data_IF_129955961746
#
_entry.id   IF_129955961746
#
_cell.length_a   1.000
_cell.length_b   1.000
_cell.length_c   1.000
_cell.angle_alpha   90.00
_cell.angle_beta   90.00
_cell.angle_gamma   90.00
#
_symmetry.space_group_name_H-M   'P 1'
#
loop_
_entity.id
_entity.type
_entity.pdbx_description
1 polymer ?
#
# COMPACT_ATOMS: atom_id res chain seq x y z
N UNK A 1 23.86 -0.91 -20.65
CA UNK A 1 24.00 -1.07 -19.69
C UNK A 1 23.28 -1.69 -19.03
N UNK A 2 23.93 -3.10 -18.04
CA UNK A 2 22.72 -3.88 -16.95
C UNK A 2 22.75 -2.83 -15.48
N UNK A 3 21.72 -3.22 -15.95
CA UNK A 3 21.45 -2.69 -14.14
C UNK A 3 20.71 -4.20 -13.21
N UNK A 4 21.49 -4.12 -12.50
CA UNK A 4 20.77 -5.28 -10.67
C UNK A 4 19.32 -4.57 -10.29
N UNK A 5 18.84 -5.50 -10.10
CA UNK A 5 17.41 -4.86 -9.85
C UNK A 5 17.33 -6.51 -8.50
N UNK A 6 17.09 -5.23 -7.05
CA UNK A 6 17.38 -5.78 -5.78
C UNK A 6 15.61 -5.45 -5.08
N UNK A 7 14.96 -6.44 -5.04
CA UNK A 7 13.70 -6.51 -4.19
C UNK A 7 14.13 -6.76 -2.52
N UNK A 8 13.70 -6.00 -2.24
CA UNK A 8 14.10 -6.28 -0.70
C UNK A 8 12.40 -6.56 0.18
N UNK A 9 12.15 -7.57 0.47
CA UNK A 9 10.92 -8.14 1.15
C UNK A 9 10.90 -8.01 2.47
N UNK A 10 10.37 -6.93 2.95
CA UNK A 10 10.40 -6.53 4.47
C UNK A 10 9.49 -7.89 5.32
N UNK A 11 8.38 -8.27 4.36
CA UNK A 11 6.96 -9.27 4.82
C UNK A 11 6.72 -9.97 3.85
N UNK A 12 6.42 -11.36 3.71
CA UNK A 12 5.63 -12.29 2.81
C UNK A 12 4.70 -11.49 1.92
N UNK A 13 3.76 -10.95 2.67
CA UNK A 13 2.77 -10.07 2.00
C UNK A 13 3.46 -9.22 1.09
N UNK A 14 4.68 -8.82 0.57
CA UNK A 14 5.03 -7.92 -0.26
C UNK A 14 5.14 -8.72 -1.43
N UNK A 15 5.28 -9.76 -1.38
CA UNK A 15 5.72 -10.90 -3.03
C UNK A 15 4.81 -10.01 -4.04
N UNK A 16 3.43 -9.85 -3.53
CA UNK A 16 2.68 -9.51 -4.58
C UNK A 16 2.74 -7.96 -4.87
N UNK A 17 3.30 -7.20 -4.34
CA UNK A 17 3.39 -6.02 -4.85
C UNK A 17 4.78 -5.34 -5.89
N UNK A 18 5.87 -6.97 -6.06
CA UNK A 18 6.59 -6.72 -6.47
C UNK A 18 6.69 -7.18 -8.13
N UNK A 19 5.69 -8.41 -7.81
CA UNK A 19 5.53 -9.33 -8.86
C UNK A 19 5.40 -8.56 -10.14
N UNK A 20 4.65 -7.94 -10.17
CA UNK A 20 4.09 -6.67 -11.32
C UNK A 20 5.46 -5.78 -12.07
N UNK A 21 6.24 -5.41 -11.17
CA UNK A 21 7.71 -4.97 -11.23
C UNK A 21 8.38 -5.75 -11.63
N UNK A 22 8.98 -6.92 -11.25
CA UNK A 22 9.64 -7.98 -11.59
C UNK A 22 9.50 -8.35 -13.01
N UNK A 23 8.31 -8.75 -12.95
CA UNK A 23 8.03 -9.58 -14.11
C UNK A 23 7.99 -8.24 -15.67
N UNK A 24 8.00 -7.09 -15.72
CA UNK A 24 8.12 -6.38 -16.92
C UNK A 24 9.74 -6.03 -16.82
N UNK A 25 10.13 -6.02 -16.12
CA UNK A 25 11.96 -5.47 -15.96
C UNK A 25 12.73 -6.77 -17.02
N UNK A 26 12.48 -7.59 -16.58
CA UNK A 26 13.35 -8.69 -17.27
C UNK A 26 14.53 -8.90 -17.36
N UNK A 27 15.85 -9.69 -17.15
CA UNK A 27 16.93 -9.44 -16.86
C UNK A 27 17.31 -9.91 -15.08
N UNK A 28 18.68 -9.41 -15.12
CA UNK A 28 19.03 -10.09 -13.59
C UNK A 28 18.21 -9.36 -12.24
N UNK A 29 17.97 -10.12 -11.74
CA UNK A 29 16.97 -9.79 -10.66
C UNK A 29 17.24 -10.60 -9.31
N UNK A 30 17.38 -10.04 -8.47
CA UNK A 30 17.79 -10.72 -7.06
C UNK A 30 17.24 -10.23 -5.98
N UNK A 31 15.92 -11.59 -5.07
CA UNK A 31 15.12 -11.38 -4.18
C UNK A 31 15.41 -11.84 -3.18
N UNK A 32 15.58 -10.87 -2.34
CA UNK A 32 15.84 -10.62 -0.82
C UNK A 32 15.04 -10.86 0.21
N UNK A 33 14.86 -12.03 0.81
CA UNK A 33 13.65 -12.27 1.52
C UNK A 33 14.52 -12.13 3.06
N UNK A 34 14.51 -10.78 3.35
CA UNK A 34 14.83 -10.01 5.03
C UNK A 34 14.35 -11.43 5.81
N UNK A 35 12.85 -11.32 5.79
CA UNK A 35 12.38 -12.50 7.02
C UNK A 35 12.61 -13.95 7.34
N UNK A 36 13.52 -14.46 5.82
CA UNK A 36 13.56 -16.01 5.65
C UNK A 36 15.16 -16.01 5.81
N UNK A 37 15.65 -14.92 5.03
CA UNK A 37 17.64 -14.84 5.27
C UNK A 37 17.52 -14.41 6.77
N UNK A 38 17.28 -13.97 7.41
CA UNK A 38 17.53 -13.32 8.82
C UNK A 38 17.51 -14.44 9.64
N UNK A 39 16.23 -15.49 9.55
CA UNK A 39 15.94 -16.81 10.53
C UNK A 39 14.54 -15.74 11.29
N UNK A 40 14.25 -14.83 11.02
CA UNK A 40 13.56 -14.13 12.39
C UNK A 40 12.25 -15.03 12.23
N UNK A 41 11.42 -15.54 13.73
CA UNK A 41 10.20 -15.90 13.59
C UNK A 41 9.13 -15.04 13.26
N UNK A 42 8.17 -15.36 12.99
CA UNK A 42 7.02 -14.65 12.49
C UNK A 42 6.81 -13.53 13.77
N UNK A 43 7.06 -14.33 15.22
CA UNK A 43 6.78 -13.29 16.15
C UNK A 43 7.93 -12.14 16.23
N UNK A 44 9.01 -12.15 15.62
CA UNK A 44 10.01 -10.77 15.49
C UNK A 44 9.20 -10.31 14.97
N UNK A 45 9.08 -10.88 13.62
CA UNK A 45 8.45 -9.73 12.80
C UNK A 45 7.72 -8.77 12.61
N UNK A 46 6.57 -9.22 13.17
CA UNK A 46 5.37 -9.13 14.21
C UNK A 46 5.24 -7.71 14.71
N UNK A 47 6.46 -8.05 16.22
CA UNK A 47 6.83 -6.98 17.17
C UNK A 47 7.74 -5.98 16.32
N UNK A 48 8.37 -6.29 15.39
CA UNK A 48 9.04 -4.93 14.64
C UNK A 48 8.37 -4.01 13.89
N UNK A 49 7.07 -4.75 13.17
CA UNK A 49 6.50 -3.72 12.87
C UNK A 49 5.29 -2.80 13.83
N UNK A 50 4.75 -3.79 14.84
CA UNK A 50 3.51 -3.06 15.72
C UNK A 50 4.40 -1.91 17.04
N UNK A 51 6.46 -2.29 16.93
CA UNK A 51 6.66 -1.13 17.81
C UNK A 51 6.95 0.42 17.15
N UNK A 52 6.17 0.05 15.57
CA UNK A 52 6.32 1.52 15.63
C UNK A 52 5.99 2.60 15.70
N UNK A 53 4.37 2.10 16.76
CA UNK A 53 4.07 3.22 17.36
C UNK A 53 3.56 3.62 19.10
N UNK A 54 4.88 2.99 19.53
CA UNK A 54 4.74 2.88 21.19
C UNK A 54 5.88 3.89 21.92
N UNK A 55 6.16 4.40 22.77
CA UNK A 55 7.32 5.18 23.75
C UNK A 55 8.18 3.85 23.92
N UNK A 56 7.64 2.66 24.22
CA UNK A 56 8.59 1.55 24.70
C UNK A 56 9.88 1.40 23.49
N UNK A 57 9.66 1.85 22.28
CA UNK A 57 10.58 2.07 20.90
C UNK A 57 11.84 2.18 21.72
N UNK A 58 12.26 3.32 22.34
CA UNK A 58 13.57 3.86 22.49
C UNK A 58 14.35 2.73 23.44
N UNK A 59 13.68 2.38 23.99
CA UNK A 59 14.65 1.32 24.63
C UNK A 59 14.78 -0.02 24.54
N UNK A 60 14.20 -0.59 23.28
CA UNK A 60 13.84 -1.71 22.54
C UNK A 60 15.07 -1.16 20.88
N UNK A 61 15.14 -0.54 20.84
CA UNK A 61 16.22 0.27 19.80
C UNK A 61 17.65 -0.63 20.03
N UNK A 62 18.28 -0.88 21.36
CA UNK A 62 19.27 -1.27 22.01
C UNK A 62 19.23 -2.95 21.69
N UNK A 63 17.91 -3.82 21.07
CA UNK A 63 17.69 -4.82 20.22
C UNK A 63 17.80 -5.20 19.59
N UNK A 64 17.39 -4.08 18.72
CA UNK A 64 17.72 -3.97 16.91
C UNK A 64 18.71 -4.03 16.11
N UNK A 65 20.02 -3.75 17.05
CA UNK A 65 21.18 -3.28 16.65
C UNK A 65 21.58 -4.59 15.39
N UNK A 66 21.19 -5.83 16.42
CA UNK A 66 22.11 -7.52 15.50
C UNK A 66 21.38 -7.35 14.26
N UNK A 67 19.83 -7.21 14.38
CA UNK A 67 19.08 -7.38 13.10
C UNK A 67 19.66 -5.98 12.13
N UNK A 68 19.76 -5.23 12.46
CA UNK A 68 20.28 -4.21 11.65
C UNK A 68 21.52 -4.36 10.52
N UNK A 69 22.48 -5.19 11.56
CA UNK A 69 23.86 -5.11 11.01
C UNK A 69 23.48 -6.70 10.20
N UNK A 70 22.88 -7.38 10.94
CA UNK A 70 22.88 -8.61 9.64
C UNK A 70 22.16 -8.07 8.18
N UNK A 71 21.59 -7.27 8.25
CA UNK A 71 20.79 -6.36 6.84
C UNK A 71 21.66 -5.53 6.21
N UNK A 72 22.80 -4.84 7.14
CA UNK A 72 23.74 -4.24 6.84
C UNK A 72 24.97 -5.39 5.55
N UNK A 73 25.79 -6.45 6.99
CA UNK A 73 25.71 -7.31 5.62
C UNK A 73 25.42 -7.77 4.51
N UNK A 74 23.91 -8.08 4.43
CA UNK A 74 23.21 -8.49 3.61
C UNK A 74 23.77 -7.47 2.11
N UNK A 75 23.69 -6.44 2.42
CA UNK A 75 23.16 -5.08 1.51
C UNK A 75 25.14 -5.32 1.17
N UNK A 76 25.23 -4.96 1.97
CA UNK A 76 26.84 -4.98 1.78
C UNK A 76 27.32 -6.27 0.83
N UNK A 77 27.46 -7.17 1.44
CA UNK A 77 27.42 -8.16 0.03
C UNK A 77 26.85 -7.95 -1.34
N UNK A 78 26.04 -7.76 -1.38
CA UNK A 78 25.12 -7.27 -2.96
C UNK A 78 25.98 -6.55 -3.75
N UNK A 79 26.36 -5.38 -2.92
CA UNK A 79 27.14 -4.12 -3.15
C UNK A 79 28.57 -4.46 -3.67
N UNK A 80 29.28 -5.34 -2.73
CA UNK A 80 30.34 -6.15 -3.31
C UNK A 80 30.62 -7.01 -4.35
N UNK A 81 29.49 -7.31 -4.61
CA UNK A 81 29.52 -8.45 -5.17
C UNK A 81 29.19 -8.04 -6.64
N UNK A 82 28.30 -7.36 -6.94
CA UNK A 82 27.47 -6.93 -8.37
C UNK A 82 27.72 -5.17 -8.57
N UNK A 83 28.00 -4.61 -7.39
CA UNK A 83 28.00 -2.69 -7.45
C UNK A 83 29.32 -2.64 -7.70
N UNK A 84 30.51 -3.07 -8.29
CA UNK A 84 31.42 -2.41 -8.81
C UNK A 84 31.29 -3.09 -10.07
N UNK A 85 30.44 -3.59 -10.95
CA UNK A 85 30.30 -3.78 -12.21
C UNK A 85 29.55 -3.44 -12.91
N UNK A 86 28.04 -3.16 -12.11
CA UNK A 86 26.90 -2.27 -12.62
C UNK A 86 26.23 -1.76 -11.51
N UNK A 87 25.07 -0.93 -12.15
CA UNK A 87 24.33 0.17 -10.89
C UNK A 87 23.50 -0.73 -10.76
N UNK A 88 22.95 -0.49 -8.83
CA UNK A 88 22.03 -1.45 -8.04
C UNK A 88 20.84 -0.83 -8.03
N UNK A 89 19.66 -1.27 -8.18
CA UNK A 89 18.84 -0.54 -7.94
C UNK A 89 17.94 -1.04 -6.74
N UNK A 90 17.57 -1.26 -5.80
CA UNK A 90 16.97 -1.70 -4.62
C UNK A 90 15.29 -1.17 -4.44
N UNK A 91 14.52 -2.08 -4.84
CA UNK A 91 13.08 -1.94 -4.29
C UNK A 91 12.56 -2.40 -3.08
N UNK A 92 11.76 -1.66 -2.03
CA UNK A 92 11.12 -1.43 -1.15
C UNK A 92 9.58 -1.25 -0.99
N UNK A 93 9.04 -1.78 -0.47
CA UNK A 93 7.29 -1.49 -0.43
C UNK A 93 6.82 -0.71 0.66
N UNK A 94 7.98 -0.12 1.49
CA UNK A 94 7.78 0.88 2.86
C UNK A 94 8.60 1.93 2.58
N UNK A 95 8.15 3.30 3.00
CA UNK A 95 8.97 4.21 3.50
C UNK A 95 9.47 4.65 5.15
N UNK A 96 9.15 3.33 5.74
CA UNK A 96 9.76 3.58 7.17
C UNK A 96 11.19 3.50 7.51
N UNK A 97 11.00 3.23 8.73
CA UNK A 97 12.74 2.65 9.44
C UNK A 97 13.66 1.91 8.58
N UNK A 98 12.98 0.90 7.65
CA UNK A 98 13.95 0.64 6.98
C UNK A 98 14.18 0.91 5.54
N UNK A 99 13.34 1.85 5.15
CA UNK A 99 14.30 2.47 3.74
C UNK A 99 14.83 3.35 4.45
N UNK A 100 15.14 4.17 5.47
CA UNK A 100 16.08 4.78 6.49
C UNK A 100 17.53 3.99 6.41
N UNK A 101 17.12 2.96 6.30
CA UNK A 101 18.45 2.53 7.12
C UNK A 101 19.03 1.24 5.99
N UNK A 102 18.36 1.38 5.06
CA UNK A 102 18.72 0.74 3.67
C UNK A 102 19.51 1.72 2.66
N UNK A 103 18.81 2.95 3.26
CA UNK A 103 19.72 4.43 2.26
C UNK A 103 20.46 4.57 3.00
N UNK A 104 21.01 4.59 4.74
CA UNK A 104 21.99 4.91 5.38
C UNK A 104 23.15 3.81 4.72
N UNK A 105 22.97 2.60 4.34
CA UNK A 105 23.92 1.69 3.93
C UNK A 105 24.24 1.81 2.97
N UNK A 106 23.52 2.28 2.08
CA UNK A 106 24.21 2.24 0.58
C UNK A 106 25.17 3.65 0.46
N UNK A 107 24.35 4.92 1.39
CA UNK A 107 25.42 6.12 1.62
C UNK A 107 26.43 5.45 1.83
N UNK A 108 27.10 4.86 3.21
CA UNK A 108 27.89 4.23 3.71
C UNK A 108 29.17 3.04 2.87
N UNK A 109 28.41 2.82 2.06
CA UNK A 109 28.80 1.27 1.56
C UNK A 109 29.46 1.94 -0.33
N UNK A 110 27.99 2.32 -0.71
CA UNK A 110 28.77 2.55 -2.52
C UNK A 110 29.45 3.61 -2.75
N UNK A 111 30.59 2.64 -3.32
CA UNK A 111 31.87 3.55 -3.36
C UNK A 111 32.02 3.69 -5.14
N UNK A 112 31.41 3.85 -5.61
CA UNK A 112 31.82 3.50 -7.45
C UNK A 112 30.77 3.50 -8.34
N UNK A 113 29.68 3.14 -7.88
CA UNK A 113 28.57 3.67 -8.81
C UNK A 113 27.18 3.93 -8.38
N UNK A 114 25.91 4.00 -9.22
CA UNK A 114 24.79 4.32 -9.06
C UNK A 114 23.84 3.83 -7.93
N UNK A 115 23.72 3.82 -6.86
CA UNK A 115 22.94 2.88 -5.98
C UNK A 115 21.87 3.51 -5.79
N UNK A 116 20.30 3.06 -6.20
CA UNK A 116 19.26 4.16 -5.87
C UNK A 116 18.43 3.30 -5.15
N UNK A 117 17.77 3.52 -4.35
CA UNK A 117 16.21 2.80 -3.92
C UNK A 117 15.32 3.50 -4.25
N UNK A 118 14.10 3.06 -4.33
CA UNK A 118 13.03 2.90 -5.07
C UNK A 118 12.12 2.77 -4.19
N UNK A 119 10.83 3.42 -4.16
CA UNK A 119 9.27 2.95 -3.17
C UNK A 119 8.58 2.72 -4.15
N UNK A 120 8.00 1.04 -3.83
CA UNK A 120 6.82 0.48 -4.36
C UNK A 120 5.69 1.11 -3.52
N UNK A 121 4.59 1.58 -4.28
CA UNK A 121 3.49 2.36 -3.11
C UNK A 121 2.65 1.18 -2.98
N UNK A 122 2.39 0.42 -1.49
CA UNK A 122 1.31 -0.98 -1.24
C UNK A 122 0.37 -0.49 -0.83
N UNK A 123 -0.06 0.39 0.17
CA UNK A 123 -0.91 0.87 0.69
C UNK A 123 -1.47 2.41 0.42
N UNK A 124 -2.86 2.67 0.65
CA UNK A 124 -2.97 4.46 0.88
C UNK A 124 -2.09 5.22 1.82
N UNK A 125 -1.67 5.92 0.86
CA UNK A 125 -0.69 7.07 1.75
C UNK A 125 -1.20 8.40 2.48
N UNK A 126 -0.84 8.69 3.50
CA UNK A 126 -1.39 10.08 4.19
C UNK A 126 -0.93 11.31 3.50
N UNK A 127 -1.34 12.13 2.89
CA UNK A 127 -0.31 13.35 2.65
C UNK A 127 -0.16 14.46 3.42
N UNK A 128 -0.28 14.14 4.38
CA UNK A 128 -0.27 15.05 6.06
C UNK A 128 1.59 14.67 5.75
N UNK A 129 1.78 16.01 6.27
CA UNK A 129 3.44 15.82 6.66
C UNK A 129 2.92 15.41 8.19
N UNK A 130 4.26 14.26 8.48
CA UNK A 130 4.57 13.70 10.08
C UNK A 130 4.61 15.00 10.94
N UNK A 131 3.90 15.43 11.97
CA UNK A 131 4.07 15.95 13.06
C UNK A 131 5.38 15.91 13.79
N UNK A 132 6.18 16.81 13.87
CA UNK A 132 7.32 16.67 14.60
C UNK A 132 8.16 15.80 13.45
N UNK A 133 8.65 16.17 12.06
CA UNK A 133 9.39 15.17 11.04
C UNK A 133 10.86 16.12 11.80
N UNK A 134 11.05 16.89 11.56
CA UNK A 134 12.33 17.51 12.29
C UNK A 134 13.02 17.38 13.87
N UNK A 135 11.96 16.50 14.78
CA UNK A 135 12.36 15.98 15.84
C UNK A 135 13.07 14.50 15.34
N UNK A 136 11.84 13.78 14.37
CA UNK A 136 12.27 12.74 14.11
C UNK A 136 13.66 12.61 13.36
N UNK A 137 14.03 13.47 12.60
CA UNK A 137 15.24 13.94 11.66
C UNK A 137 16.22 14.00 12.86
N UNK A 138 16.04 14.67 14.16
CA UNK A 138 17.16 15.00 15.25
C UNK A 138 17.68 14.09 15.82
N UNK A 139 16.37 13.10 16.06
CA UNK A 139 16.91 11.88 16.98
C UNK A 139 17.78 10.71 15.96
N UNK A 140 16.92 10.73 14.55
CA UNK A 140 18.05 9.86 13.55
C UNK A 140 19.65 10.11 13.86
N UNK A 141 19.40 11.48 13.98
CA UNK A 141 20.93 11.85 13.69
C UNK A 141 21.18 11.88 15.21
N UNK A 142 21.31 11.61 15.99
CA UNK A 142 21.50 10.95 17.62
C UNK A 142 21.89 9.86 17.28
N UNK A 143 20.87 8.98 17.13
CA UNK A 143 20.53 7.26 17.17
C UNK A 143 22.18 6.95 16.28
N UNK A 144 22.07 7.50 14.84
CA UNK A 144 22.75 6.90 14.26
C UNK A 144 24.40 7.49 15.22
N UNK A 145 25.02 8.23 15.52
CA UNK A 145 26.02 8.74 16.49
C UNK A 145 26.20 7.48 17.53
N UNK A 146 25.05 7.14 18.43
CA UNK A 146 25.33 6.02 19.09
C UNK A 146 25.26 4.40 18.94
N UNK A 147 24.29 4.22 17.83
CA UNK A 147 24.53 3.14 17.61
C UNK A 147 24.56 2.67 15.73
N UNK A 148 24.92 3.90 14.98
CA UNK A 148 25.12 3.41 13.79
C UNK A 148 23.82 3.17 12.94
N UNK A 149 22.61 3.25 13.72
CA UNK A 149 21.20 3.31 12.86
C UNK A 149 20.60 4.61 13.21
N UNK A 150 19.21 4.17 11.98
CA UNK A 150 18.13 4.99 11.99
C UNK A 150 17.03 4.79 13.04
N UNK A 151 16.30 5.58 14.09
CA UNK A 151 15.17 4.46 14.89
C UNK A 151 13.91 5.08 14.13
N UNK A 152 13.93 6.04 13.45
CA UNK A 152 12.34 6.62 12.93
C UNK A 152 12.43 6.77 11.28
N UNK A 153 11.17 6.12 10.86
CA UNK A 153 10.78 6.42 9.17
C UNK A 153 10.76 7.75 9.58
N UNK A 154 10.68 8.67 8.28
CA UNK A 154 9.89 9.43 7.80
C UNK A 154 8.44 9.56 7.45
N UNK A 155 8.24 8.81 6.63
CA UNK A 155 6.86 8.83 6.10
C UNK A 155 7.01 8.39 4.72
N UNK A 156 5.70 8.94 4.40
CA UNK A 156 5.95 8.53 2.56
C UNK A 156 6.42 10.18 2.14
N UNK A 157 7.42 9.88 0.72
CA UNK A 157 7.85 11.22 0.69
C UNK A 157 9.03 11.50 1.65
N UNK A 158 9.39 11.33 2.87
CA UNK A 158 10.21 11.67 3.56
C UNK A 158 11.92 11.71 3.23
N UNK A 159 11.78 11.44 2.10
CA UNK A 159 13.20 11.93 1.53
C UNK A 159 14.17 10.49 1.33
N UNK A 160 13.96 9.17 2.12
CA UNK A 160 14.70 7.96 2.07
C UNK A 160 14.82 7.59 0.43
N UNK A 161 13.77 7.41 0.18
CA UNK A 161 13.64 6.69 -1.68
C UNK A 161 14.02 8.17 -2.58
N UNK A 162 14.82 6.99 -3.59
CA UNK A 162 15.28 8.40 -4.63
C UNK A 162 14.04 8.48 -5.79
N UNK A 163 13.42 7.61 -5.92
CA UNK A 163 12.14 7.33 -6.94
C UNK A 163 11.22 6.38 -5.66
N UNK A 164 10.31 6.91 -6.68
CA UNK A 164 8.55 6.41 -6.17
C UNK A 164 7.74 5.88 -6.97
N UNK A 165 7.49 4.50 -7.45
CA UNK A 165 6.04 4.53 -8.13
C UNK A 165 5.16 4.50 -7.41
N UNK A 166 4.10 5.41 -7.50
CA UNK A 166 2.84 5.46 -6.94
C UNK A 166 1.40 5.27 -7.82
N UNK A 167 0.91 4.94 -7.00
CA UNK A 167 -1.14 4.54 -7.98
C UNK A 167 -1.51 5.74 -8.41
N UNK A 168 -1.08 7.22 -8.49
CA UNK A 168 -1.87 8.21 -9.02
C UNK A 168 -1.32 9.47 -9.27
N UNK A 169 -1.91 10.40 -10.09
CA UNK A 169 -0.74 11.94 -9.75
C UNK A 169 -1.07 12.72 -8.96
N UNK A 170 -1.96 12.39 -7.94
CA UNK A 170 -2.23 13.42 -6.49
C UNK A 170 -1.02 12.64 -6.12
N UNK A 171 -0.68 11.24 -5.82
CA UNK A 171 0.52 11.19 -5.45
C UNK A 171 2.23 11.74 -5.61
N UNK A 172 1.91 11.83 -6.88
CA UNK A 172 2.99 12.30 -8.16
C UNK A 172 3.15 13.79 -7.53
N UNK A 173 1.94 14.50 -7.45
CA UNK A 173 1.91 15.99 -7.10
C UNK A 173 2.56 16.25 -5.79
N UNK A 174 1.67 15.83 -4.64
CA UNK A 174 2.29 15.59 -3.18
C UNK A 174 3.91 15.48 -3.47
N UNK A 175 4.54 14.59 -4.18
CA UNK A 175 5.90 14.09 -4.06
C UNK A 175 7.13 14.84 -4.47
N UNK A 176 6.34 15.78 -5.54
CA UNK A 176 6.51 16.87 -5.92
C UNK A 176 7.08 18.18 -5.13
N UNK A 177 6.14 18.40 -4.53
CA UNK A 177 6.33 19.17 -2.84
C UNK A 177 7.54 18.78 -1.82
N UNK A 178 7.43 17.76 -1.81
CA UNK A 178 8.91 17.47 -1.09
C UNK A 178 9.64 16.88 -1.57
N UNK A 179 10.13 17.18 -2.84
CA UNK A 179 11.31 17.21 -3.46
C UNK A 179 12.05 16.25 -3.79
N UNK A 180 10.70 15.14 -3.89
CA UNK A 180 11.28 13.70 -4.57
C UNK A 180 11.76 13.40 -5.77
N UNK A 181 13.17 13.04 -5.85
CA UNK A 181 13.57 13.39 -7.44
C UNK A 181 13.12 12.76 -8.73
N UNK A 182 11.94 11.28 -8.13
CA UNK A 182 11.36 11.28 -9.41
C UNK A 182 10.42 10.14 -8.95
N UNK A 183 8.61 10.99 -9.32
CA UNK A 183 7.97 10.25 -8.74
C UNK A 183 7.11 9.91 -9.71
N UNK A 184 6.62 8.44 -9.90
CA UNK A 184 6.22 7.77 -11.48
C UNK A 184 4.39 7.01 -11.03
N UNK A 185 3.37 7.68 -11.92
CA UNK A 185 2.36 7.13 -11.18
C UNK A 185 2.39 5.77 -12.68
N UNK A 186 2.34 4.80 -11.81
CA UNK A 186 2.07 3.48 -12.43
C UNK A 186 1.45 2.51 -11.76
N UNK A 187 -0.29 2.99 -11.85
CA UNK A 187 -0.98 1.63 -11.22
C UNK A 187 -1.19 0.34 -11.94
N UNK A 188 -0.98 0.05 -12.95
CA UNK A 188 -0.96 -1.21 -13.61
C UNK A 188 -0.31 -2.02 -13.35
N UNK A 189 1.25 -1.42 -13.00
CA UNK A 189 2.23 -2.13 -12.98
C UNK A 189 1.99 -2.67 -11.10
N UNK A 190 1.81 -1.82 -10.78
CA UNK A 190 1.84 -2.06 -9.07
C UNK A 190 0.70 -3.21 -8.78
N UNK A 191 -0.53 -3.23 -9.59
CA UNK A 191 -1.34 -4.12 -9.84
C UNK A 191 -1.40 -5.25 -10.67
N UNK A 192 -0.13 -5.25 -11.20
CA UNK A 192 -0.13 -6.83 -12.66
C UNK A 192 -0.42 -7.88 -11.88
N UNK A 193 -0.57 -8.55 -11.20
CA UNK A 193 -0.43 -9.72 -10.94
C UNK A 193 -1.92 -9.65 -10.43
N UNK A 194 -2.17 -9.03 -9.76
CA UNK A 194 -3.94 -8.91 -9.11
C UNK A 194 -5.06 -8.96 -10.57
N UNK A 195 -4.99 -8.12 -11.29
CA UNK A 195 -5.32 -8.51 -12.84
C UNK A 195 -4.91 -9.93 -13.39
N UNK A 196 -3.93 -10.21 -13.47
CA UNK A 196 -3.98 -11.60 -14.05
C UNK A 196 -4.69 -12.65 -13.31
N UNK A 197 -4.25 -12.48 -11.94
CA UNK A 197 -5.30 -13.28 -11.37
C UNK A 197 -7.22 -13.61 -11.41
N UNK A 198 -7.44 -11.89 -11.43
CA UNK A 198 -8.66 -11.88 -11.45
C UNK A 198 -8.91 -12.41 -12.82
N UNK A 199 -8.70 -12.50 -14.15
CA UNK A 199 -8.55 -12.64 -15.55
C UNK A 199 -8.82 -14.28 -15.20
N UNK A 200 -8.37 -14.67 -14.68
CA UNK A 200 -7.99 -16.34 -14.82
C UNK A 200 -9.31 -16.59 -14.01
N UNK A 201 -9.55 -15.69 -12.70
CA UNK A 201 -11.05 -16.29 -11.91
C UNK A 201 -12.25 -16.07 -12.90
N UNK A 202 -12.51 -14.83 -13.25
CA UNK A 202 -13.66 -14.37 -14.85
C UNK A 202 -13.99 -15.50 -15.50
N UNK A 203 -12.93 -15.56 -16.15
CA UNK A 203 -12.69 -16.87 -16.79
C UNK A 203 -13.66 -18.37 -16.72
N UNK A 204 -13.15 -18.27 -15.02
CA UNK A 204 -13.65 -19.80 -14.82
C UNK A 204 -15.19 -19.28 -13.89
N UNK A 205 -15.55 -18.30 -13.76
CA UNK A 205 -16.55 -18.25 -13.12
C UNK A 205 -17.92 -17.39 -13.36
N UNK A 206 -18.88 -17.13 -13.58
CA UNK A 206 -20.06 -16.51 -13.49
C UNK A 206 -19.83 -14.92 -13.29
N UNK A 207 -19.92 -13.94 -13.34
CA UNK A 207 -19.80 -12.55 -12.66
C UNK A 207 -21.40 -12.35 -12.56
N UNK A 208 -21.27 -12.07 -10.87
CA UNK A 208 -22.88 -11.75 -10.80
C UNK A 208 -22.99 -10.16 -10.44
N UNK A 209 -23.48 -9.61 -11.60
CA UNK A 209 -23.67 -8.02 -11.60
C UNK A 209 -24.61 -7.36 -10.56
N UNK A 210 -24.86 -8.49 -9.61
CA UNK A 210 -25.97 -7.80 -8.43
C UNK A 210 -25.31 -7.57 -7.12
N UNK A 211 -24.24 -7.58 -7.23
CA UNK A 211 -23.33 -7.44 -5.43
C UNK A 211 -22.87 -6.70 -5.52
N UNK A 212 -22.86 -5.70 -3.98
CA UNK A 212 -22.10 -4.61 -3.76
C UNK A 212 -20.88 -5.17 -2.36
N UNK A 213 -20.11 -4.68 -2.69
CA UNK A 213 -19.11 -5.36 -1.53
C UNK A 213 -18.43 -4.53 -1.27
N UNK A 214 -18.68 -4.03 0.58
CA UNK A 214 -18.35 -3.56 1.47
C UNK A 214 -17.17 -3.65 2.28
N UNK A 215 -15.86 -2.99 1.99
CA UNK A 215 -15.07 -3.52 2.71
C UNK A 215 -14.11 -2.23 3.54
N UNK A 216 -14.22 -3.55 4.85
CA UNK A 216 -13.83 -2.76 6.28
C UNK A 216 -12.44 -2.48 6.36
N UNK A 217 -11.71 -1.28 6.82
CA UNK A 217 -10.45 -0.87 6.86
C UNK A 217 -10.11 -1.90 8.28
N UNK A 218 -8.51 -1.98 9.02
CA UNK A 218 -8.19 -2.59 9.55
C UNK A 218 -8.62 -1.94 11.35
N UNK A 219 -9.25 -0.70 11.11
CA UNK A 219 -9.57 0.36 12.33
C UNK A 219 -8.18 0.15 13.32
N UNK A 220 -6.87 -0.08 12.98
CA UNK A 220 -6.23 -0.17 14.18
C UNK A 220 -5.95 1.42 14.87
N UNK A 221 -6.33 1.26 16.58
CA UNK A 221 -6.14 2.19 17.23
C UNK A 221 -4.57 3.26 17.14
N UNK A 222 -4.84 4.55 16.76
CA UNK A 222 -3.33 5.39 16.14
C UNK A 222 -2.93 5.01 14.43
N UNK A 223 -4.02 4.67 14.02
CA UNK A 223 -3.67 4.61 12.34
C UNK A 223 -4.51 5.99 11.94
N UNK A 224 -4.39 6.60 10.96
CA UNK A 224 -4.95 7.94 10.47
C UNK A 224 -6.63 7.62 10.36
N UNK A 225 -6.98 6.54 10.37
CA UNK A 225 -8.44 6.87 10.62
C UNK A 225 -8.84 6.90 12.12
N UNK A 226 -9.88 8.06 12.45
CA UNK A 226 -10.36 8.31 13.52
C UNK A 226 -11.20 7.76 14.25
N UNK A 227 -11.98 6.98 13.21
CA UNK A 227 -13.28 5.92 14.28
C UNK A 227 -12.78 4.78 14.51
N UNK A 228 -13.32 4.24 15.58
CA UNK A 228 -13.45 2.65 15.57
C UNK A 228 -14.34 1.48 14.93
N UNK A 229 -14.13 0.46 14.92
CA UNK A 229 -15.26 -0.25 14.28
C UNK A 229 -16.71 0.04 14.37
N UNK A 230 -16.91 -0.39 15.39
CA UNK A 230 -18.40 0.09 15.86
C UNK A 230 -18.80 1.97 15.18
N UNK A 231 -17.69 2.68 15.54
CA UNK A 231 -18.32 3.65 15.09
C UNK A 231 -18.29 3.62 13.00
N UNK A 232 -17.64 3.15 12.67
CA UNK A 232 -17.68 3.13 11.03
C UNK A 232 -18.59 1.90 11.15
N UNK A 233 -19.55 1.23 11.64
CA UNK A 233 -20.35 0.22 11.29
C UNK A 233 -21.61 1.05 11.04
N UNK A 234 -21.92 2.00 12.26
CA UNK A 234 -22.94 2.94 12.37
C UNK A 234 -23.17 3.73 11.64
N UNK A 235 -21.53 4.14 10.95
CA UNK A 235 -21.66 5.25 9.77
C UNK A 235 -22.00 4.35 8.36
N UNK A 236 -21.62 3.44 8.53
CA UNK A 236 -22.14 2.79 6.87
C UNK A 236 -23.43 2.33 6.60
N UNK A 237 -24.10 1.75 7.84
CA UNK A 237 -25.52 1.15 8.21
C UNK A 237 -25.90 2.06 7.15
N UNK A 238 -26.62 3.07 7.29
CA UNK A 238 -27.70 4.20 6.34
C UNK A 238 -27.70 3.54 4.92
N UNK A 239 -26.39 3.50 4.44
CA UNK A 239 -26.14 3.35 2.98
C UNK A 239 -26.38 2.10 2.67
N UNK A 240 -26.11 0.87 3.50
CA UNK A 240 -26.20 -0.09 3.44
C UNK A 240 -27.70 -0.69 3.26
N UNK A 241 -28.31 -0.22 4.35
CA UNK A 241 -29.98 -0.41 4.28
C UNK A 241 -30.17 -0.07 3.01
N UNK A 242 -30.22 1.52 2.58
CA UNK A 242 -30.93 1.90 1.25
C UNK A 242 -30.36 1.31 0.08
N UNK A 243 -29.54 0.21 -0.09
CA UNK A 243 -28.94 -0.65 -1.07
C UNK A 243 -29.94 -1.74 -0.84
N UNK A 244 -30.11 -2.37 0.22
CA UNK A 244 -30.83 -3.32 0.30
C UNK A 244 -32.26 -2.98 0.21
N UNK A 245 -33.13 -1.81 0.22
CA UNK A 245 -34.46 -1.69 0.68
C UNK A 245 -34.71 -1.43 -1.16
N UNK A 246 -33.61 -0.48 -1.82
CA UNK A 246 -34.11 0.13 -2.98
C UNK A 246 -33.65 -0.27 -4.34
N UNK A 247 -33.15 -1.33 -4.05
CA UNK A 247 -32.16 -1.74 -4.95
C UNK A 247 -32.60 -3.50 -5.12
N UNK A 248 -32.05 -3.86 -6.05
CA UNK A 248 -32.04 -5.68 -6.35
C UNK A 248 -30.33 -5.57 -6.31
N UNK A 249 -29.38 -5.12 -5.04
CA UNK A 249 -27.86 -5.38 -5.02
C UNK A 249 -28.21 -6.56 -3.79
N UNK A 250 -27.19 -7.58 -3.50
CA UNK A 250 -26.88 -7.79 -2.26
C UNK A 250 -25.71 -7.29 -1.67
N UNK A 251 -25.95 -7.08 -0.71
CA UNK A 251 -24.28 -6.51 -0.05
C UNK A 251 -23.74 -7.60 0.94
N UNK A 252 -22.61 -7.71 0.52
CA UNK A 252 -21.58 -8.94 0.99
C UNK A 252 -20.50 -7.59 1.62
N UNK A 253 -20.18 -7.72 3.04
CA UNK A 253 -19.11 -7.09 4.22
C UNK A 253 -18.22 -8.26 4.72
N UNK A 254 -17.13 -7.81 3.72
CA UNK A 254 -15.69 -8.18 3.59
C UNK A 254 -14.65 -7.48 4.91
N UNK A 255 -14.57 -7.86 5.89
CA UNK A 255 -13.43 -7.48 7.25
C UNK A 255 -12.27 -7.44 6.54
N UNK A 256 -11.10 -6.69 7.13
CA UNK A 256 -9.77 -6.36 7.16
C UNK A 256 -9.05 -8.15 7.06
N UNK A 257 -8.05 -8.39 6.71
CA UNK A 257 -7.79 -9.52 6.74
C UNK A 257 -7.46 -9.69 8.43
N UNK A 258 -6.32 -8.70 8.95
CA UNK A 258 -6.53 -9.19 10.70
C UNK A 258 -7.19 -8.40 11.50
N UNK A 259 -8.37 -8.69 10.96
CA UNK A 259 -9.95 -8.49 11.99
C UNK A 259 -11.07 -9.68 11.48
N UNK A 260 -10.76 -10.62 11.10
CA UNK A 260 -11.23 -12.00 10.70
C UNK A 260 -11.73 -12.67 11.78
N UNK A 261 -11.83 -12.43 13.11
CA UNK A 261 -11.81 -12.96 14.15
C UNK A 261 -13.25 -12.81 14.74
N UNK A 262 -13.27 -13.83 15.73
CA UNK A 262 -14.87 -13.68 16.20
C UNK A 262 -15.69 -12.70 16.89
N UNK A 263 -15.08 -11.96 17.40
CA UNK A 263 -15.66 -10.62 18.13
C UNK A 263 -15.31 -9.48 16.89
N UNK A 264 -15.27 -9.47 15.51
CA UNK A 264 -15.61 -8.51 14.95
C UNK A 264 -16.37 -8.84 14.10
N UNK A 265 -16.70 -10.45 13.85
CA UNK A 265 -17.82 -11.12 13.49
C UNK A 265 -19.21 -10.77 14.03
N UNK A 266 -18.64 -10.71 15.31
CA UNK A 266 -19.63 -10.73 16.79
C UNK A 266 -20.73 -8.99 16.05
N UNK A 267 -19.24 -8.18 16.05
CA UNK A 267 -19.84 -6.84 15.86
C UNK A 267 -20.52 -6.21 14.94
N UNK A 268 -20.20 -6.88 13.76
CA UNK A 268 -20.81 -6.69 12.86
C UNK A 268 -22.54 -7.49 12.51
N UNK A 269 -22.34 -8.53 13.21
CA UNK A 269 -23.95 -8.97 12.94
C UNK A 269 -24.61 -8.32 14.26
N UNK A 270 -24.18 -7.54 15.25
CA UNK A 270 -24.77 -7.15 16.48
C UNK A 270 -25.19 -5.94 16.02
N UNK A 271 -24.60 -5.16 14.90
CA UNK A 271 -24.76 -3.64 14.86
C UNK A 271 -25.71 -3.31 13.94
N UNK A 272 -26.53 -1.99 13.23
CA UNK A 272 -27.56 -2.23 12.71
C UNK A 272 -27.40 -2.13 11.03
N UNK A 273 -26.48 -2.79 10.39
CA UNK A 273 -25.75 -3.18 9.85
C UNK A 273 -26.18 -4.62 9.77
N UNK A 274 -25.71 -5.59 10.72
CA UNK A 274 -25.75 -6.86 10.52
C UNK A 274 -27.24 -7.80 9.86
N UNK A 275 -28.39 -6.92 10.03
CA UNK A 275 -29.87 -7.50 9.44
C UNK A 275 -29.51 -7.35 7.70
N UNK A 276 -29.01 -6.53 7.63
CA UNK A 276 -28.52 -6.14 5.84
C UNK A 276 -27.67 -6.82 5.32
N UNK A 277 -26.61 -7.63 5.75
CA UNK A 277 -25.49 -7.96 4.72
C UNK A 277 -25.02 -9.58 5.82
N UNK A 278 -24.47 -10.26 4.67
CA UNK A 278 -23.75 -11.30 4.91
C UNK A 278 -22.23 -11.05 4.99
N UNK A 279 -21.62 -11.59 5.75
CA UNK A 279 -20.22 -11.59 6.08
C UNK A 279 -18.97 -12.78 5.09
N UNK A 280 -18.38 -11.96 4.18
CA UNK A 280 -17.17 -12.03 2.83
C UNK A 280 -16.33 -12.72 3.90
N UNK A 281 -15.98 -13.84 4.29
CA UNK A 281 -14.92 -15.04 4.78
C UNK A 281 -13.98 -15.74 4.00
N UNK A 282 -14.20 -15.44 2.94
CA UNK A 282 -13.17 -15.50 1.72
C UNK A 282 -12.19 -15.33 1.57
N UNK A 283 -10.80 -16.30 1.68
CA UNK A 283 -9.78 -16.27 1.79
C UNK A 283 -9.03 -15.33 1.09
N UNK A 284 -9.57 -15.32 -0.17
CA UNK A 284 -9.35 -14.72 -1.57
C UNK A 284 -9.69 -13.54 -1.69
N UNK A 285 -9.13 -11.93 -1.60
CA UNK A 285 -10.01 -11.29 -1.88
C UNK A 285 -11.12 -11.12 -3.67
N UNK A 286 -9.86 -11.82 -4.39
CA UNK A 286 -10.26 -11.52 -5.96
C UNK A 286 -11.38 -12.28 -6.26
N UNK A 287 -11.96 -13.27 -5.38
CA UNK A 287 -13.31 -14.14 -5.29
C UNK A 287 -14.22 -13.07 -4.69
N UNK A 288 -14.28 -12.31 -4.15
CA UNK A 288 -15.07 -10.84 -3.29
C UNK A 288 -15.17 -9.87 -4.65
N UNK A 289 -14.05 -9.55 -5.31
CA UNK A 289 -14.00 -8.84 -6.16
C UNK A 289 -14.36 -8.96 -7.59
N UNK A 290 -14.00 -10.65 -7.56
CA UNK A 290 -14.81 -11.54 -9.04
C UNK A 290 -16.64 -10.60 -9.25
N UNK A 291 -17.23 -11.12 -8.22
CA UNK A 291 -18.88 -11.16 -8.10
C UNK A 291 -18.92 -9.79 -7.68
N UNK A 292 -18.45 -8.52 -6.95
CA UNK A 292 -18.98 -7.93 -7.10
C UNK A 292 -19.20 -6.20 -8.10
N UNK A 293 -20.24 -6.04 -8.33
CA UNK A 293 -20.36 -4.50 -9.07
C UNK A 293 -19.86 -3.11 -9.08
N UNK A 294 -20.07 -3.43 -7.78
CA UNK A 294 -19.47 -2.20 -6.88
C UNK A 294 -19.00 -2.41 -5.62
N UNK A 295 -17.82 -1.31 -5.37
CA UNK A 295 -16.88 -2.33 -4.26
C UNK A 295 -17.17 -0.79 -3.29
N UNK A 296 -17.99 -0.67 -1.88
CA UNK A 296 -17.65 0.34 -1.15
C UNK A 296 -17.23 0.02 0.01
N UNK A 297 -16.76 1.54 0.48
CA UNK A 297 -16.12 1.41 1.78
C UNK A 297 -15.04 2.76 2.35
N UNK A 298 -14.63 2.76 3.52
CA UNK A 298 -13.97 4.05 4.00
C UNK A 298 -12.27 4.30 3.34
N UNK A 299 -11.45 4.28 3.83
CA UNK A 299 -9.93 4.47 3.59
C UNK A 299 -9.64 2.65 3.29
N UNK A 300 -9.61 2.36 2.19
CA UNK A 300 -9.12 0.97 1.30
C UNK A 300 -8.41 0.89 0.50
N UNK A 301 -7.67 0.05 0.35
CA UNK A 301 -6.65 -0.24 -0.85
C UNK A 301 -7.24 -0.94 -1.65
N UNK A 302 -8.54 -1.64 -1.33
CA UNK A 302 -9.57 -2.57 -1.91
C UNK A 302 -9.94 -2.13 -3.41
N UNK A 303 -10.34 -0.42 -2.81
CA UNK A 303 -11.04 0.70 -3.60
C UNK A 303 -10.24 0.92 -4.71
N UNK A 304 -8.78 0.67 -4.73
CA UNK A 304 -7.86 1.02 -5.48
C UNK A 304 -8.23 -0.51 -6.55
N UNK A 305 -8.08 -1.33 -5.88
CA UNK A 305 -7.88 -2.54 -6.75
C UNK A 305 -9.06 -2.71 -7.24
N UNK A 306 -10.45 -2.32 -6.32
CA UNK A 306 -11.55 -2.35 -7.35
C UNK A 306 -11.23 -1.52 -8.70
N UNK A 307 -11.02 -0.42 -8.76
CA UNK A 307 -10.69 0.49 -9.77
C UNK A 307 -9.64 -0.78 -10.80
N UNK A 308 -8.49 -0.81 -10.53
CA UNK A 308 -8.05 -1.69 -11.44
C UNK A 308 -8.57 -2.51 -12.20
N UNK A 309 -9.19 -2.87 -11.93
CA UNK A 309 -10.32 -3.96 -12.18
C UNK A 309 -11.69 -4.11 -13.34
N UNK A 310 -12.00 -2.47 -13.63
CA UNK A 310 -13.12 -1.56 -13.78
C UNK A 310 -14.45 -1.82 -13.01
N UNK A 311 -14.06 -1.89 -12.05
CA UNK A 311 -15.35 -1.78 -10.77
C UNK A 311 -15.77 -0.43 -10.28
N UNK A 312 -16.69 0.19 -9.80
CA UNK A 312 -16.86 1.17 -9.90
C UNK A 312 -16.77 1.33 -8.28
N UNK A 313 -15.71 1.95 -7.54
CA UNK A 313 -15.11 2.53 -6.37
C UNK A 313 -15.96 3.43 -5.50
N UNK A 314 -16.78 3.57 -4.45
CA UNK A 314 -17.17 3.99 -3.53
C UNK A 314 -16.75 4.37 -2.36
N UNK A 315 -16.25 5.49 -1.96
CA UNK A 315 -16.11 6.00 -0.39
C UNK A 315 -16.48 6.76 0.13
N UNK A 316 -17.39 6.36 1.20
CA UNK A 316 -18.31 6.90 2.46
C UNK A 316 -17.91 8.02 3.00
N UNK A 317 -17.63 8.87 2.95
CA UNK A 317 -17.42 10.30 3.58
C UNK A 317 -18.45 10.28 4.93
N UNK A 318 -17.50 10.97 6.33
CA UNK A 318 -17.82 11.21 6.98
C UNK A 318 -17.09 12.21 7.99
N UNK A 319 -17.76 12.44 9.07
CA UNK A 319 -16.81 13.37 9.88
C UNK A 319 -15.55 12.58 10.57
N UNK A 320 -15.35 10.99 10.68
CA UNK A 320 -14.96 9.90 11.28
C UNK A 320 -14.17 9.63 9.72
N UNK A 321 -14.53 9.39 8.62
CA UNK A 321 -14.03 9.27 7.52
C UNK A 321 -13.80 10.25 6.34
N UNK A 322 -13.31 11.05 6.44
CA UNK A 322 -13.04 12.30 5.42
C UNK A 322 -11.80 12.41 4.85
N UNK A 323 -12.00 10.91 4.43
CA UNK A 323 -10.27 10.69 3.50
C UNK A 323 -10.48 11.02 1.70
N UNK A 324 -9.77 11.66 1.28
CA UNK A 324 -10.12 11.81 -0.02
C UNK A 324 -8.82 10.80 -1.00
N UNK A 325 -9.31 10.14 -1.58
CA UNK A 325 -8.50 8.97 -2.47
C UNK A 325 -8.06 9.92 -3.71
N UNK A 326 -6.52 9.03 -3.80
CA UNK A 326 -5.40 9.69 -5.07
C UNK A 326 -5.79 9.34 -6.38
N UNK A 327 -7.04 8.48 -6.67
CA UNK A 327 -8.01 8.01 -7.80
C UNK A 327 -9.09 8.24 -7.78
N UNK A 328 -9.55 7.82 -9.18
CA UNK A 328 -11.28 8.78 -9.63
C UNK A 328 -11.75 7.34 -8.75
N UNK A 329 -12.82 8.25 -8.56
CA UNK A 329 -13.58 7.05 -7.48
C UNK A 329 -15.36 7.94 -6.89
N UNK A 330 -16.50 7.32 -6.62
CA UNK A 330 -17.39 8.27 -6.30
C UNK A 330 -17.86 7.87 -5.18
N UNK A 331 -18.32 9.09 -4.49
CA UNK A 331 -18.07 10.09 -2.55
C UNK A 331 -19.54 9.84 -2.72
N UNK A 332 -19.75 8.98 -1.39
CA UNK A 332 -21.00 9.16 -0.87
C UNK A 332 -20.99 9.80 0.57
N UNK A 333 -21.66 10.71 1.04
CA UNK A 333 -21.61 11.98 1.85
C UNK A 333 -22.72 11.46 3.03
N UNK A 334 -22.53 10.49 4.07
CA UNK A 334 -23.94 10.62 4.69
C UNK A 334 -24.30 11.38 5.40
N UNK A 335 -23.88 12.40 6.22
CA UNK A 335 -24.08 14.04 6.57
C UNK A 335 -25.00 15.07 5.50
N UNK A 336 -25.26 14.51 4.29
CA UNK A 336 -25.96 14.99 3.09
C UNK A 336 -27.07 13.88 2.74
N UNK A 337 -28.01 14.71 2.41
CA UNK A 337 -28.98 14.04 1.42
C UNK A 337 -28.65 12.80 0.19
N UNK A 338 -27.97 11.37 0.30
CA UNK A 338 -26.80 10.82 -0.46
C UNK A 338 -27.94 9.80 -1.30
N UNK A 339 -28.91 9.91 -0.86
CA UNK A 339 -30.24 8.49 -1.76
C UNK A 339 -29.96 8.85 -3.31
N UNK A 340 -30.33 10.03 -3.59
CA UNK A 340 -30.15 10.33 -5.36
C UNK A 340 -29.08 9.95 -6.17
N UNK A 341 -27.88 10.66 -5.44
CA UNK A 341 -26.70 10.36 -5.78
C UNK A 341 -26.27 8.79 -5.58
N UNK A 342 -26.56 8.02 -4.49
CA UNK A 342 -26.51 6.36 -4.52
C UNK A 342 -27.06 5.85 -6.02
N UNK A 343 -28.80 6.12 -5.65
CA UNK A 343 -29.18 5.56 -7.05
C UNK A 343 -28.56 6.19 -8.41
N UNK A 344 -28.12 6.98 -8.68
CA UNK A 344 -27.71 7.36 -9.97
C UNK A 344 -25.74 6.16 -9.84
N UNK A 345 -24.96 6.58 -8.82
CA UNK A 345 -23.45 5.76 -8.76
C UNK A 345 -24.35 4.43 -9.11
N UNK A 346 -24.95 3.89 -8.35
CA UNK A 346 -25.74 2.38 -8.67
C UNK A 346 -26.03 1.80 -10.47
N UNK A 347 -26.13 2.92 -11.17
CA UNK A 347 -26.58 2.72 -12.93
C UNK A 347 -25.96 2.46 -13.05
N UNK A 348 -26.35 1.45 -14.78
CA UNK A 348 -25.63 0.41 -15.16
C UNK A 348 -24.48 1.57 -16.19
N UNK A 349 -25.31 2.98 -16.62
CA UNK A 349 -24.08 4.23 -16.73
C UNK A 349 -22.66 4.02 -16.18
N UNK A 350 -22.63 4.24 -15.04
CA UNK A 350 -21.49 4.52 -13.53
C UNK A 350 -20.84 3.37 -13.90
N UNK A 351 -21.09 1.91 -14.25
CA UNK A 351 -20.46 0.92 -14.08
C UNK A 351 -19.30 0.92 -15.67
N UNK A 352 -20.41 1.24 -16.74
CA UNK A 352 -20.14 1.23 -18.09
C UNK A 352 -18.65 2.33 -17.77
N UNK A 353 -18.89 3.14 -17.45
CA UNK A 353 -17.60 4.84 -17.17
C UNK A 353 -15.99 3.83 -16.75
N UNK A 354 -16.73 3.21 -15.61
CA UNK A 354 -15.67 2.15 -14.97
C UNK A 354 -14.97 1.16 -15.56
N UNK A 355 -15.86 0.67 -16.21
CA UNK A 355 -15.27 -0.78 -17.36
C UNK A 355 -14.21 -0.45 -18.02
N UNK A 356 -14.31 0.52 -18.51
CA UNK A 356 -13.34 0.94 -19.41
C UNK A 356 -12.00 1.20 -18.94
N UNK A 357 -11.57 1.28 -17.47
CA UNK A 357 -10.99 1.50 -16.62
C UNK A 357 -9.47 1.99 -16.89
N UNK A 358 -8.56 1.91 -16.11
CA UNK A 358 -6.70 2.24 -16.12
C UNK A 358 -6.06 2.06 -17.30
N UNK A 359 -7.12 1.83 -18.48
CA UNK A 359 -6.94 0.93 -20.11
C UNK A 359 -5.79 2.32 -20.86
N UNK A 360 -5.05 3.36 -20.37
CA UNK A 360 -4.66 4.51 -20.84
C UNK A 360 -2.75 3.43 -20.18
N UNK A 361 -2.01 3.80 -21.72
CA UNK A 361 -0.45 3.52 -21.77
C UNK A 361 -0.26 3.89 -20.77
N UNK A 362 0.30 3.44 -20.09
CA UNK A 362 0.90 4.02 -18.78
C UNK A 362 2.77 4.34 -19.60
N UNK A 363 3.28 5.42 -18.36
CA UNK A 363 4.52 5.99 -19.02
C UNK A 363 5.53 4.69 -18.90
N UNK A 364 6.33 4.91 -19.91
CA UNK A 364 7.68 3.49 -19.68
C UNK A 364 7.97 3.57 -18.84
N UNK A 365 7.84 3.39 -17.36
CA UNK A 365 8.45 3.63 -16.42
C UNK A 365 9.92 3.04 -16.13
N UNK A 366 10.18 1.73 -16.97
CA UNK A 366 11.32 1.42 -17.01
C UNK A 366 12.68 2.43 -17.82
N UNK A 367 11.80 2.66 -18.62
CA UNK A 367 12.53 3.56 -19.47
C UNK A 367 13.13 5.16 -18.84
N UNK A 368 11.94 5.17 -18.41
CA UNK A 368 12.09 6.71 -16.74
C UNK A 368 13.30 6.50 -15.78
N UNK A 369 13.18 4.99 -15.05
CA UNK A 369 14.33 4.52 -14.50
C UNK A 369 15.48 4.27 -14.78
N UNK A 370 16.02 3.78 -15.82
CA UNK A 370 16.98 3.93 -16.92
C UNK A 370 17.95 4.90 -17.17
N UNK A 371 16.69 6.15 -17.53
CA UNK A 371 17.33 7.32 -18.08
C UNK A 371 17.70 7.80 -16.80
N UNK A 372 17.10 7.76 -15.67
CA UNK A 372 17.17 8.84 -14.12
C UNK A 372 18.77 7.77 -13.45
N UNK A 373 18.85 6.23 -13.87
CA UNK A 373 20.22 5.51 -13.58
C UNK A 373 21.36 6.32 -14.57
N UNK A 374 20.99 6.70 -15.59
CA UNK A 374 22.28 7.27 -16.44
C UNK A 374 22.61 8.55 -16.29
N UNK A 375 21.43 9.35 -15.72
CA UNK A 375 22.03 10.76 -15.57
C UNK A 375 22.03 11.54 -14.42
N UNK A 376 22.25 10.52 -13.08
CA UNK A 376 22.43 10.64 -12.34
C UNK A 376 24.17 10.78 -12.07
N UNK A 377 24.83 11.62 -12.35
CA UNK A 377 26.40 11.74 -11.75
C UNK A 377 26.38 11.17 -10.64
N UNK A 378 27.66 10.81 -10.51
CA UNK A 378 28.33 9.75 -9.38
C UNK A 378 27.99 11.42 -8.44
N UNK A 379 27.41 10.76 -7.17
CA UNK A 379 26.77 11.47 -6.19
C UNK A 379 27.88 11.31 -5.20
N UNK A 380 29.29 11.64 -5.18
CA UNK A 380 30.34 12.02 -4.35
C UNK A 380 30.08 12.98 -3.58
#
# INVERSE_FOLDING_TARGET
MSILHVFIYVCPSQEDIFGGVRNQLGGDSLNQHVSKNLHLEDNEYDYITRVEFSIRRYARFLFYGPIFKKIEGLIIEILQTHGMDQPVVFYLADEGVWAELIRDIIKRHAHTRTSLLVNVQHGLMGFEIPSLLWLRKSLNSIARLFSGYPIFGYGFGGGACDIHLVYGKKEVEFLKTRQIKLALSAPTLIKHDLRQQYQKTVNNQAVDPGLVLVVLPACVPGSEMRCNLPELLNTISPVVQWVEENTEYQVLVRPHPGRRDRDTINLINQSALGPFVEIDLEKQLILGLSRAAFVMGAQSTVLFDSLCLGKVPITISSDCCDYILPFPHEVIDVRSAFADKLGHILSSKTREHYASGLNKPELDWKHEIEKFVTQCPDTN
#
